data_IF_800025457264
#
_entry.id   IF_800025457264
#
_cell.length_a   1.000
_cell.length_b   1.000
_cell.length_c   1.000
_cell.angle_alpha   90.00
_cell.angle_beta   90.00
_cell.angle_gamma   90.00
#
_symmetry.space_group_name_H-M   'P 1'
#
loop_
_entity.id
_entity.type
_entity.pdbx_description
1 polymer ?
#
# COMPACT_ATOMS: atom_id res chain seq x y z
N UNK A 1 -16.49 -15.39 0.75
CA UNK A 1 -15.16 -14.56 1.55
C UNK A 1 -14.68 -14.26 0.17
N UNK A 2 -14.74 -12.95 -0.31
CA UNK A 2 -14.02 -12.81 -1.52
C UNK A 2 -13.18 -12.28 -1.16
N UNK A 3 -11.46 -11.99 -1.93
CA UNK A 3 -10.28 -10.77 -1.39
C UNK A 3 -10.82 -9.68 -2.54
N UNK A 4 -10.75 -8.60 -1.50
CA UNK A 4 -10.82 -7.43 -2.30
C UNK A 4 -9.19 -6.73 -2.67
N UNK A 5 -9.52 -5.80 -3.62
CA UNK A 5 -8.42 -5.18 -4.59
C UNK A 5 -8.37 -3.72 -4.41
N UNK A 6 -7.77 -2.49 -3.70
CA UNK A 6 -8.09 -1.63 -4.04
C UNK A 6 -6.66 -1.11 -4.46
N UNK A 7 -6.64 0.03 -5.10
CA UNK A 7 -5.76 1.05 -6.14
C UNK A 7 -5.96 2.09 -5.11
N UNK A 8 -5.33 2.97 -4.41
CA UNK A 8 -4.67 3.80 -3.52
C UNK A 8 -3.82 4.57 -4.95
N UNK A 9 -3.03 4.41 -5.67
CA UNK A 9 -2.17 5.11 -6.99
C UNK A 9 -0.89 4.14 -7.28
N UNK A 10 -0.28 4.85 -7.80
CA UNK A 10 1.24 4.44 -8.13
C UNK A 10 1.61 3.15 -8.47
N UNK A 11 2.45 2.72 -7.72
CA UNK A 11 2.59 0.54 -7.48
C UNK A 11 2.07 0.16 -6.18
N UNK A 12 1.15 1.08 -5.35
CA UNK A 12 1.16 0.67 -4.15
C UNK A 12 -0.84 0.20 -4.52
N UNK A 13 -0.47 -1.30 -3.78
CA UNK A 13 -1.86 -1.71 -3.93
C UNK A 13 -2.70 -2.02 -2.77
N UNK A 14 -3.73 -2.05 -2.23
CA UNK A 14 -4.22 -2.94 -0.85
C UNK A 14 -5.20 -3.56 -1.12
N UNK A 15 -4.75 -4.68 -0.29
CA UNK A 15 -5.40 -6.05 -1.06
C UNK A 15 -5.89 -6.83 0.43
N UNK A 16 -7.18 -6.83 0.55
CA UNK A 16 -7.86 -7.54 1.83
C UNK A 16 -8.18 -8.84 2.24
N UNK A 17 -7.45 -9.56 2.55
CA UNK A 17 -8.14 -11.22 2.20
C UNK A 17 -8.90 -11.44 3.93
N UNK A 18 -9.04 -12.66 4.16
CA UNK A 18 -9.98 -12.81 5.10
C UNK A 18 -9.42 -12.49 6.40
N UNK A 19 -8.22 -12.54 6.50
CA UNK A 19 -7.65 -12.39 8.18
C UNK A 19 -6.46 -11.28 8.03
N UNK A 20 -6.06 -11.34 6.80
CA UNK A 20 -5.23 -9.73 6.91
C UNK A 20 -5.18 -9.32 5.64
N UNK A 21 -4.69 -7.61 5.83
CA UNK A 21 -4.46 -6.62 4.63
C UNK A 21 -3.58 -6.66 4.43
N UNK A 22 -2.94 -6.41 3.25
CA UNK A 22 -1.54 -6.13 3.03
C UNK A 22 -1.69 -4.39 2.17
N UNK A 23 -0.41 -3.88 2.34
CA UNK A 23 -0.30 -3.04 0.86
C UNK A 23 0.97 -3.12 0.64
N UNK A 24 1.16 -2.99 -1.31
CA UNK A 24 2.78 -2.67 -1.71
C UNK A 24 3.14 -1.34 -1.98
N UNK A 25 4.21 -1.26 -1.85
CA UNK A 25 4.65 0.05 -2.31
C UNK A 25 4.26 1.47 -1.95
N UNK A 26 4.12 1.85 -0.73
CA UNK A 26 3.51 2.97 -0.07
C UNK A 26 4.48 3.91 -0.77
N UNK A 27 3.82 5.41 -0.86
CA UNK A 27 4.58 6.08 -1.95
C UNK A 27 4.90 7.40 -1.07
N UNK A 28 5.81 8.50 -1.19
CA UNK A 28 5.95 9.81 -0.21
C UNK A 28 5.27 10.47 -1.27
N UNK A 29 5.11 11.96 -0.96
CA UNK A 29 4.43 12.97 -0.60
C UNK A 29 4.92 13.59 -2.52
N UNK A 30 5.84 12.98 -2.88
CA UNK A 30 6.20 13.75 -4.41
C UNK A 30 5.48 12.94 -5.08
N UNK A 31 5.27 11.26 -4.94
CA UNK A 31 4.66 10.86 -5.85
C UNK A 31 3.06 10.91 -5.85
N UNK A 32 2.16 11.92 -4.82
CA UNK A 32 1.36 11.52 -4.64
C UNK A 32 0.50 11.82 -2.81
N UNK A 33 -0.53 11.31 -2.58
CA UNK A 33 -1.17 11.16 -1.39
C UNK A 33 -2.02 9.92 -1.65
N UNK A 34 -0.92 9.21 -0.03
CA UNK A 34 -1.90 8.01 0.16
C UNK A 34 -3.25 8.64 0.97
N UNK A 35 -4.16 7.53 0.74
CA UNK A 35 -4.98 7.51 2.11
C UNK A 35 -4.90 7.41 3.38
N UNK A 36 -5.35 8.58 4.05
CA UNK A 36 -5.13 8.94 5.36
C UNK A 36 -5.30 7.62 6.18
N UNK A 37 -6.56 6.92 6.01
CA UNK A 37 -6.94 6.12 6.32
C UNK A 37 -6.38 4.46 6.03
N UNK A 38 -5.59 4.39 5.52
CA UNK A 38 -4.82 3.52 4.54
C UNK A 38 -3.90 2.40 5.75
N UNK A 39 -4.61 1.63 6.22
CA UNK A 39 -4.26 0.41 7.33
C UNK A 39 -3.81 -0.98 6.65
N UNK A 40 -3.16 -1.70 6.98
CA UNK A 40 -2.45 -3.09 6.78
C UNK A 40 -1.86 -3.65 7.66
N UNK A 41 -1.71 -4.88 7.76
CA UNK A 41 -1.22 -5.91 8.97
C UNK A 41 0.04 -5.98 8.14
N UNK A 42 0.44 -6.34 6.64
CA UNK A 42 1.33 -6.70 6.07
C UNK A 42 2.25 -5.50 5.34
N UNK A 43 3.27 -5.13 5.39
CA UNK A 43 3.62 -3.76 3.83
C UNK A 43 4.76 -4.59 3.41
N UNK A 44 4.95 -4.56 1.69
CA UNK A 44 5.86 -5.18 1.03
C UNK A 44 6.14 -3.79 0.44
N UNK A 45 7.37 -4.22 -0.02
CA UNK A 45 8.52 -2.89 -1.04
C UNK A 45 8.96 -3.37 -2.20
N UNK A 46 9.21 -3.07 -2.97
CA UNK A 46 9.53 -3.70 -3.92
C UNK A 46 11.00 -3.16 -3.85
N UNK A 47 11.32 -2.15 -3.77
CA UNK A 47 12.66 -1.82 -3.72
C UNK A 47 12.67 -0.47 -2.83
N UNK A 48 13.82 -0.07 -2.98
CA UNK A 48 13.79 0.88 -1.74
C UNK A 48 13.97 3.02 -2.37
N UNK A 49 13.57 3.03 -3.53
CA UNK A 49 13.40 4.49 -3.68
C UNK A 49 12.04 4.72 -3.19
N UNK A 50 12.06 6.10 -2.93
CA UNK A 50 11.47 6.80 -2.04
C UNK A 50 9.68 6.62 -2.28
N UNK A 51 9.38 6.70 -4.09
CA UNK A 51 8.21 6.29 -4.31
C UNK A 51 7.79 5.32 -4.54
N UNK A 52 8.85 4.33 -3.64
CA UNK A 52 7.55 2.41 -3.43
C UNK A 52 8.31 1.99 -1.70
N UNK A 53 9.07 3.00 -0.85
CA UNK A 53 9.31 2.70 0.41
C UNK A 53 9.09 3.95 1.13
N UNK A 54 7.84 4.38 1.42
CA UNK A 54 7.41 5.38 2.19
C UNK A 54 6.71 4.81 3.32
N UNK A 55 7.64 4.07 4.76
CA UNK A 55 6.65 3.32 5.63
C UNK A 55 6.63 4.43 7.09
N UNK A 56 6.45 6.01 7.08
CA UNK A 56 6.50 6.06 8.03
C UNK A 56 5.51 6.72 8.61
#
# INVERSE_FOLDING_TARGET
MNMEITYPGHSCFKIKGRVSTLITDPYDEKAGRLPRDLQADIVTVSHDHGDHNHTE
#
